data_IF_091256663481
#
_entry.id   IF_091256663481
#
_cell.length_a   1.000
_cell.length_b   1.000
_cell.length_c   1.000
_cell.angle_alpha   90.00
_cell.angle_beta   90.00
_cell.angle_gamma   90.00
#
_symmetry.space_group_name_H-M   'P 1'
#
loop_
_entity.id
_entity.type
_entity.pdbx_description
1 polymer ?
#
# COMPACT_ATOMS: atom_id res chain seq x y z
N UNK A 1 23.15 -17.18 -76.31
CA UNK A 1 24.08 -16.77 -75.97
C UNK A 1 23.90 -15.80 -74.30
N UNK A 2 23.49 -16.95 -73.25
CA UNK A 2 22.69 -15.69 -72.25
C UNK A 2 24.04 -15.88 -70.66
N UNK A 3 24.57 -14.62 -70.58
CA UNK A 3 25.44 -14.78 -69.36
C UNK A 3 24.93 -15.08 -68.24
N UNK A 4 25.65 -16.17 -67.06
CA UNK A 4 26.05 -15.82 -65.80
C UNK A 4 24.74 -15.11 -64.94
N UNK A 5 23.91 -15.94 -64.66
CA UNK A 5 22.85 -15.46 -63.67
C UNK A 5 23.13 -16.68 -62.48
N UNK A 6 24.28 -16.11 -61.35
CA UNK A 6 24.47 -17.07 -59.91
C UNK A 6 23.75 -16.30 -58.93
N UNK A 7 23.04 -16.85 -58.56
CA UNK A 7 21.69 -16.24 -57.29
C UNK A 7 23.04 -16.36 -55.75
N UNK A 8 23.35 -15.25 -55.36
CA UNK A 8 24.10 -14.90 -53.65
C UNK A 8 23.62 -15.26 -52.46
N UNK A 9 23.63 -16.05 -52.16
CA UNK A 9 22.84 -16.56 -50.52
C UNK A 9 22.76 -14.95 -50.04
N UNK A 10 21.65 -14.65 -49.62
CA UNK A 10 21.81 -13.72 -48.46
C UNK A 10 22.31 -13.76 -47.31
N UNK A 11 23.19 -12.83 -46.96
CA UNK A 11 23.48 -12.86 -46.04
C UNK A 11 22.79 -12.29 -44.54
N UNK A 12 22.86 -13.10 -43.66
CA UNK A 12 22.41 -13.22 -42.35
C UNK A 12 21.53 -11.83 -41.83
N UNK A 13 20.51 -11.64 -40.86
CA UNK A 13 20.13 -10.52 -40.69
C UNK A 13 20.46 -9.72 -39.55
N UNK A 14 21.23 -8.85 -39.49
CA UNK A 14 21.65 -7.80 -38.23
C UNK A 14 21.86 -8.27 -36.73
N UNK A 15 22.59 -8.51 -36.43
CA UNK A 15 23.44 -8.37 -34.84
C UNK A 15 22.28 -7.87 -33.40
N UNK A 16 21.30 -7.90 -33.51
CA UNK A 16 20.62 -7.24 -32.71
C UNK A 16 21.70 -6.66 -31.18
N UNK A 17 21.36 -5.93 -30.94
CA UNK A 17 22.19 -4.94 -29.73
C UNK A 17 21.82 -5.99 -28.83
N UNK A 18 22.91 -6.52 -27.63
CA UNK A 18 22.60 -7.47 -26.69
C UNK A 18 22.38 -6.19 -25.55
N UNK A 19 21.08 -7.04 -24.96
CA UNK A 19 20.67 -5.57 -23.83
C UNK A 19 21.63 -5.76 -22.70
N UNK A 20 22.60 -4.44 -22.55
CA UNK A 20 23.25 -4.12 -21.64
C UNK A 20 23.17 -4.85 -20.16
N UNK A 21 23.59 -5.68 -19.77
CA UNK A 21 23.97 -6.40 -18.28
C UNK A 21 23.94 -5.32 -17.12
N UNK A 22 23.25 -4.42 -16.89
CA UNK A 22 23.73 -3.18 -15.77
C UNK A 22 21.92 -3.57 -15.34
N UNK A 23 21.80 -4.62 -14.70
CA UNK A 23 20.19 -4.25 -13.19
C UNK A 23 20.63 -5.52 -12.17
N UNK A 24 22.26 -5.83 -11.64
CA UNK A 24 22.14 -6.44 -10.87
C UNK A 24 21.55 -5.70 -9.26
N UNK A 25 20.63 -5.52 -9.24
CA UNK A 25 20.21 -5.13 -7.77
C UNK A 25 18.91 -5.35 -7.74
N UNK A 26 18.13 -5.95 -8.67
CA UNK A 26 16.62 -6.23 -8.34
C UNK A 26 16.53 -7.45 -7.65
N UNK A 27 15.82 -7.54 -6.07
CA UNK A 27 16.13 -8.15 -5.11
C UNK A 27 14.77 -9.60 -5.51
N UNK A 28 13.92 -9.61 -6.48
CA UNK A 28 12.74 -10.24 -6.76
C UNK A 28 13.07 -11.44 -8.09
N UNK A 29 12.51 -12.82 -8.28
CA UNK A 29 12.85 -13.27 -9.32
C UNK A 29 12.14 -12.44 -10.82
N UNK A 30 12.59 -12.72 -12.08
CA UNK A 30 12.46 -11.55 -12.63
C UNK A 30 10.95 -11.97 -13.82
N UNK A 31 10.38 -12.39 -12.94
CA UNK A 31 9.20 -12.83 -13.20
C UNK A 31 7.99 -11.84 -12.03
N UNK A 32 8.23 -12.24 -10.98
CA UNK A 32 7.69 -11.24 -10.00
C UNK A 32 8.16 -9.45 -10.07
N UNK A 33 9.10 -9.32 -10.57
CA UNK A 33 9.56 -7.52 -11.12
C UNK A 33 8.35 -7.49 -12.46
N UNK A 34 8.45 -7.84 -13.10
CA UNK A 34 7.97 -8.03 -14.40
C UNK A 34 6.11 -7.91 -13.90
N UNK A 35 5.68 -8.76 -13.11
CA UNK A 35 4.48 -8.53 -12.77
C UNK A 35 4.16 -7.43 -11.39
N UNK A 36 5.36 -6.65 -10.77
CA UNK A 36 4.64 -5.67 -9.76
C UNK A 36 4.73 -4.36 -10.85
N UNK A 37 5.72 -4.33 -12.04
CA UNK A 37 5.66 -3.63 -13.14
C UNK A 37 4.38 -3.43 -13.61
N UNK A 38 3.62 -4.08 -14.27
CA UNK A 38 2.25 -4.39 -14.76
C UNK A 38 1.36 -4.00 -13.35
N UNK A 39 1.35 -4.13 -12.35
CA UNK A 39 0.25 -3.89 -11.65
C UNK A 39 0.59 -2.67 -11.73
N UNK A 40 1.80 -1.54 -11.28
CA UNK A 40 1.90 -0.49 -10.77
C UNK A 40 1.95 -0.06 -12.52
N UNK A 41 1.97 0.11 -13.57
CA UNK A 41 1.07 0.89 -14.58
C UNK A 41 -0.23 0.82 -14.63
N UNK A 42 -0.74 -0.41 -14.15
CA UNK A 42 -2.58 -0.49 -14.13
C UNK A 42 -2.84 0.68 -13.13
N UNK A 43 -2.09 0.72 -12.42
CA UNK A 43 -2.59 1.42 -10.73
C UNK A 43 -2.19 2.87 -11.13
N UNK A 44 -1.50 3.42 -11.77
CA UNK A 44 -0.63 4.31 -12.31
C UNK A 44 -1.48 5.37 -13.18
N UNK A 45 -2.14 4.43 -14.64
CA UNK A 45 -3.03 4.82 -15.00
C UNK A 45 -4.39 5.15 -14.70
N UNK A 46 -5.07 4.30 -13.46
CA UNK A 46 -5.83 4.93 -12.62
C UNK A 46 -6.14 5.92 -11.71
N UNK A 47 -4.33 5.85 -11.11
CA UNK A 47 -3.93 7.67 -10.44
C UNK A 47 -4.34 8.44 -11.80
N UNK A 48 -3.72 8.19 -12.57
CA UNK A 48 -3.85 9.61 -13.55
C UNK A 48 -5.56 10.05 -13.50
N UNK A 49 -6.11 8.62 -14.23
CA UNK A 49 -7.94 9.52 -14.44
C UNK A 49 -7.78 10.01 -13.33
N UNK A 50 -8.10 9.67 -12.22
CA UNK A 50 -8.25 10.44 -10.75
C UNK A 50 -7.48 11.44 -10.58
N UNK A 51 -6.31 11.84 -11.07
CA UNK A 51 -5.88 12.99 -10.76
C UNK A 51 -6.35 13.91 -11.79
N UNK A 52 -7.04 14.00 -12.86
CA UNK A 52 -7.75 14.92 -13.35
C UNK A 52 -9.19 14.41 -13.37
N UNK A 53 -9.49 14.02 -12.44
CA UNK A 53 -10.98 13.92 -12.19
C UNK A 53 -12.55 13.16 -13.19
N UNK A 54 -11.09 12.91 -13.88
CA UNK A 54 -11.87 11.21 -15.09
C UNK A 54 -12.36 10.35 -14.56
N UNK A 55 -13.47 9.83 -15.44
CA UNK A 55 -14.35 9.00 -14.89
C UNK A 55 -12.99 7.41 -14.92
N UNK A 56 -12.70 6.41 -13.68
CA UNK A 56 -12.01 5.45 -14.06
C UNK A 56 -12.86 4.52 -15.08
N UNK A 57 -12.01 3.55 -16.31
CA UNK A 57 -12.89 3.40 -17.25
C UNK A 57 -12.58 1.89 -17.01
N UNK A 58 -13.62 1.13 -17.27
CA UNK A 58 -14.22 -0.41 -16.59
C UNK A 58 -12.99 -1.27 -17.04
N UNK A 59 -12.23 -0.93 -18.56
CA UNK A 59 -11.52 -1.81 -19.05
C UNK A 59 -9.77 -1.34 -18.53
N UNK A 60 -9.46 -0.16 -17.49
CA UNK A 60 -8.65 0.25 -16.46
C UNK A 60 -8.98 -0.60 -15.10
N UNK A 61 -9.79 -0.60 -14.69
CA UNK A 61 -10.26 -1.65 -13.61
C UNK A 61 -9.84 -2.89 -13.81
N UNK A 62 -10.24 -3.53 -15.33
CA UNK A 62 -9.74 -4.75 -15.28
C UNK A 62 -8.75 -4.92 -15.65
N UNK A 63 -7.79 -4.38 -16.13
CA UNK A 63 -6.29 -4.05 -16.16
C UNK A 63 -5.99 -4.23 -14.61
N UNK A 64 -6.04 -3.61 -14.19
CA UNK A 64 -4.99 -3.88 -12.55
C UNK A 64 -5.81 -4.88 -11.98
N UNK A 65 -6.68 -5.59 -11.90
CA UNK A 65 -7.87 -6.90 -11.50
C UNK A 65 -6.70 -7.46 -12.22
N UNK A 66 -6.54 -7.84 -13.54
CA UNK A 66 -5.80 -9.22 -14.11
C UNK A 66 -4.17 -8.94 -13.95
N UNK A 67 -3.55 -7.49 -13.54
CA UNK A 67 -2.49 -7.62 -13.26
C UNK A 67 -2.13 -7.94 -11.69
N UNK A 68 -2.91 -7.98 -10.94
CA UNK A 68 -3.23 -8.34 -9.80
C UNK A 68 -3.39 -9.66 -9.56
N UNK A 69 -4.42 -10.76 -10.40
CA UNK A 69 -3.64 -12.22 -10.49
C UNK A 69 -3.15 -12.64 -10.86
N UNK A 70 -2.43 -12.32 -11.75
CA UNK A 70 -0.98 -12.27 -12.42
C UNK A 70 -0.17 -12.20 -11.32
N UNK A 71 0.21 -11.07 -10.65
CA UNK A 71 1.11 -10.98 -9.56
C UNK A 71 0.67 -12.25 -8.30
N UNK A 72 -0.50 -12.22 -7.71
CA UNK A 72 -0.64 -13.67 -7.26
C UNK A 72 -0.47 -14.82 -7.65
N UNK A 73 -0.44 -15.21 -8.60
CA UNK A 73 0.20 -16.44 -9.27
C UNK A 73 1.37 -16.62 -9.30
N UNK A 74 2.34 -15.52 -9.43
CA UNK A 74 4.05 -15.86 -8.80
C UNK A 74 4.01 -15.62 -7.38
N UNK A 75 3.28 -15.03 -6.57
CA UNK A 75 3.51 -15.09 -5.01
C UNK A 75 1.77 -14.78 -4.60
N UNK A 76 1.23 -15.90 -3.70
CA UNK A 76 0.18 -15.65 -3.00
C UNK A 76 -0.15 -14.15 -2.22
N UNK A 77 -0.59 -13.63 -1.98
CA UNK A 77 -1.29 -12.35 -1.44
C UNK A 77 -0.48 -11.00 -1.80
N UNK A 78 0.32 -11.41 -2.91
CA UNK A 78 1.17 -10.11 -3.36
C UNK A 78 0.49 -9.00 -4.15
N UNK A 79 -0.75 -9.29 -4.81
CA UNK A 79 -1.33 -7.96 -4.86
C UNK A 79 -1.80 -7.38 -3.69
N UNK A 80 -2.12 -7.76 -2.61
CA UNK A 80 -2.57 -7.27 -1.69
C UNK A 80 -2.00 -6.81 -1.04
N UNK A 81 -0.66 -7.07 -0.40
CA UNK A 81 0.60 -6.43 -0.25
C UNK A 81 0.92 -5.35 -1.12
N UNK A 82 0.97 -5.22 -2.19
CA UNK A 82 1.54 -4.30 -3.30
C UNK A 82 0.72 -3.09 -3.24
N UNK A 83 -0.57 -3.84 -2.98
CA UNK A 83 -1.58 -2.40 -2.90
C UNK A 83 -1.67 -1.72 -1.68
N UNK A 84 -0.92 -2.13 -0.52
CA UNK A 84 -1.19 -1.56 0.71
C UNK A 84 0.19 -0.79 0.82
N UNK A 85 1.16 -1.57 0.46
CA UNK A 85 2.56 -0.30 0.07
C UNK A 85 2.23 0.97 -0.84
N UNK A 86 1.99 0.77 -1.64
CA UNK A 86 1.51 1.90 -2.70
C UNK A 86 0.58 2.77 -1.99
N UNK A 87 -0.24 2.33 -1.37
CA UNK A 87 -1.42 3.57 -0.23
C UNK A 87 0.01 4.13 0.76
N UNK A 88 0.50 3.74 0.93
CA UNK A 88 1.36 4.39 2.17
C UNK A 88 2.69 4.80 1.23
N UNK A 89 3.05 4.73 0.20
CA UNK A 89 4.32 5.37 -0.29
C UNK A 89 3.61 5.01 -2.03
N UNK A 90 3.25 6.44 -2.24
CA UNK A 90 2.67 6.68 -3.88
C UNK A 90 3.80 6.81 -4.75
N UNK A 91 4.44 7.06 -4.03
CA UNK A 91 6.20 7.29 -4.97
C UNK A 91 6.38 6.01 -5.50
N UNK A 92 6.04 4.99 -5.10
CA UNK A 92 6.32 3.66 -5.61
C UNK A 92 5.59 3.52 -6.71
N UNK A 93 4.75 3.59 -6.97
CA UNK A 93 4.16 3.59 -8.47
C UNK A 93 4.45 4.02 -9.63
N UNK A 94 5.19 5.07 -9.60
CA UNK A 94 5.88 5.87 -10.52
C UNK A 94 6.63 4.60 -10.86
N UNK A 95 7.81 4.54 -9.49
CA UNK A 95 9.43 3.82 -9.81
C UNK A 95 9.04 2.41 -10.66
N UNK A 96 8.27 2.21 -9.66
CA UNK A 96 7.52 0.28 -10.33
C UNK A 96 7.30 0.59 -11.76
N UNK A 97 6.73 1.42 -11.95
CA UNK A 97 5.83 1.46 -13.79
C UNK A 97 7.03 1.68 -14.79
N UNK A 98 8.20 2.44 -14.28
CA UNK A 98 9.36 2.63 -14.70
C UNK A 98 10.47 1.47 -15.15
N UNK A 99 9.82 0.50 -14.02
CA UNK A 99 10.75 -1.02 -14.14
C UNK A 99 11.52 -0.76 -12.38
N UNK A 100 11.58 0.22 -12.09
CA UNK A 100 12.68 -0.36 -11.07
C UNK A 100 11.44 -0.38 -10.01
N UNK A 101 11.69 -1.90 -9.62
CA UNK A 101 10.82 -2.40 -8.87
C UNK A 101 11.29 -2.92 -7.36
N UNK A 102 12.65 -2.36 -7.45
CA UNK A 102 13.66 -2.97 -5.61
C UNK A 102 12.95 -2.68 -4.68
N UNK A 103 12.16 -1.15 -5.00
CA UNK A 103 11.70 -0.65 -3.80
C UNK A 103 9.88 -1.21 -3.10
N UNK A 104 9.44 -1.09 -4.40
CA UNK A 104 8.04 -2.19 -4.23
C UNK A 104 8.16 -3.17 -3.52
N UNK A 105 9.28 -4.27 -4.17
CA UNK A 105 9.27 -5.51 -3.43
C UNK A 105 9.96 -5.39 -2.39
N UNK A 106 10.61 -4.74 -1.48
CA UNK A 106 10.96 -4.51 -0.11
C UNK A 106 9.47 -4.00 0.91
N UNK A 107 9.08 -2.93 0.48
CA UNK A 107 7.39 -2.14 0.81
C UNK A 107 6.51 -3.42 0.70
N UNK A 108 6.17 -4.03 -0.18
CA UNK A 108 5.46 -5.47 0.07
C UNK A 108 5.65 -6.52 0.52
N UNK A 109 7.35 -6.67 0.75
CA UNK A 109 7.71 -7.66 2.06
C UNK A 109 7.55 -7.54 3.27
N UNK A 110 7.66 -6.00 3.93
CA UNK A 110 7.04 -5.37 4.83
C UNK A 110 5.46 -5.65 5.07
N UNK A 111 4.57 -5.09 4.17
CA UNK A 111 3.29 -4.99 4.09
C UNK A 111 2.87 -6.95 4.58
N UNK A 112 3.74 -7.68 4.00
CA UNK A 112 3.44 -9.13 4.10
C UNK A 112 3.76 -9.54 5.64
N UNK A 113 5.11 -9.01 6.64
CA UNK A 113 5.37 -9.24 7.63
C UNK A 113 4.00 -8.46 8.68
N UNK A 114 3.69 -7.39 8.53
CA UNK A 114 2.88 -6.71 9.29
C UNK A 114 1.33 -7.57 8.99
N UNK A 115 1.07 -8.13 7.88
CA UNK A 115 -0.15 -8.93 7.79
C UNK A 115 0.03 -10.50 8.40
N UNK A 116 0.90 -10.83 8.64
CA UNK A 116 1.32 -12.00 8.90
C UNK A 116 1.88 -12.06 10.88
N UNK A 117 1.88 -11.07 11.22
CA UNK A 117 2.39 -10.62 12.47
C UNK A 117 1.75 -9.86 13.50
N UNK A 118 0.96 -10.00 14.18
CA UNK A 118 -0.10 -9.33 14.96
C UNK A 118 0.58 -7.86 15.87
N UNK A 119 2.01 -8.55 16.14
CA UNK A 119 2.16 -7.13 16.99
C UNK A 119 3.20 -6.61 16.50
N UNK A 120 3.36 -6.44 14.82
CA UNK A 120 3.64 -5.89 13.60
C UNK A 120 2.49 -4.77 13.36
N UNK A 121 1.47 -5.37 13.63
CA UNK A 121 0.10 -4.57 13.15
C UNK A 121 -0.49 -3.95 14.30
N UNK A 122 0.19 -4.36 15.54
CA UNK A 122 -0.22 -3.16 16.85
C UNK A 122 0.67 -2.32 16.71
N UNK A 123 2.12 -2.21 16.35
CA UNK A 123 3.29 -0.79 16.11
C UNK A 123 2.41 0.11 14.88
N UNK A 124 1.65 -0.13 13.93
CA UNK A 124 1.44 -0.32 12.65
C UNK A 124 -0.07 0.95 13.21
N UNK A 125 -0.59 -0.06 14.39
CA UNK A 125 -1.61 0.86 14.63
C UNK A 125 -1.72 2.44 15.58
N UNK A 126 -0.26 1.98 16.13
CA UNK A 126 -0.12 2.79 17.63
C UNK A 126 0.67 3.91 16.30
N UNK A 127 1.49 3.80 15.84
CA UNK A 127 2.12 4.24 15.04
C UNK A 127 0.74 5.46 14.24
N UNK A 128 0.14 4.85 13.66
CA UNK A 128 -1.41 5.57 12.94
C UNK A 128 -1.85 6.66 14.05
N UNK A 129 -2.31 6.04 14.96
CA UNK A 129 -3.07 6.11 16.33
C UNK A 129 -2.47 7.82 16.83
N UNK A 130 -1.45 7.69 17.00
CA UNK A 130 -0.62 8.87 17.45
C UNK A 130 -0.28 9.80 16.59
N UNK A 131 -0.41 9.56 15.36
CA UNK A 131 -0.11 10.67 14.15
C UNK A 131 -1.46 10.96 14.25
N UNK A 132 -3.00 10.75 14.16
CA UNK A 132 -4.29 11.31 14.17
C UNK A 132 -4.50 12.18 15.31
N UNK A 133 -4.11 11.55 16.74
CA UNK A 133 -3.77 12.25 17.86
C UNK A 133 -3.46 13.78 17.83
N UNK A 134 -2.33 13.72 17.41
CA UNK A 134 -1.16 14.85 16.90
C UNK A 134 -2.06 15.62 16.18
N UNK A 135 -2.58 15.08 15.07
CA UNK A 135 -3.69 15.98 13.72
C UNK A 135 -5.21 16.50 14.63
N UNK A 136 -5.27 15.85 15.53
CA UNK A 136 -6.54 16.16 16.27
C UNK A 136 -6.11 17.25 17.10
N UNK A 137 -4.88 17.32 17.83
CA UNK A 137 -4.57 18.82 18.09
C UNK A 137 -3.73 19.70 17.57
N UNK A 138 -3.94 19.59 16.62
CA UNK A 138 -3.53 20.51 16.32
C UNK A 138 -4.13 22.29 15.70
N UNK A 139 -5.31 22.13 16.39
CA UNK A 139 -6.16 23.32 16.32
C UNK A 139 -6.85 23.56 15.02
N UNK A 140 -6.40 23.10 13.86
CA UNK A 140 -7.52 22.79 12.81
C UNK A 140 -8.52 22.05 12.78
N UNK A 141 -9.85 22.84 12.90
CA UNK A 141 -10.73 21.77 13.45
C UNK A 141 -11.33 20.57 11.95
N UNK A 142 -11.43 20.87 11.36
CA UNK A 142 -11.94 20.63 9.53
C UNK A 142 -10.91 18.88 10.08
N UNK A 143 -9.71 19.26 10.04
CA UNK A 143 -8.77 18.34 10.20
C UNK A 143 -8.86 17.51 11.65
N UNK A 144 -9.17 18.14 12.82
CA UNK A 144 -9.44 17.30 13.98
C UNK A 144 -10.94 16.39 13.60
N UNK A 145 -11.74 16.84 13.08
CA UNK A 145 -12.83 16.31 12.71
C UNK A 145 -12.28 14.71 11.78
N UNK A 146 -11.71 14.99 11.10
CA UNK A 146 -11.28 14.37 9.73
C UNK A 146 -10.18 13.05 10.57
N UNK A 147 -9.48 13.60 11.38
CA UNK A 147 -8.87 12.36 12.67
C UNK A 147 -9.43 11.88 13.58
N UNK A 148 -10.34 12.39 14.13
CA UNK A 148 -11.28 11.97 14.77
C UNK A 148 -12.25 10.65 14.31
N UNK A 149 -12.82 11.19 12.97
CA UNK A 149 -13.49 9.98 12.01
C UNK A 149 -12.37 8.71 11.64
N UNK A 150 -11.18 8.68 11.29
CA UNK A 150 -10.36 8.23 10.78
C UNK A 150 -9.86 6.83 12.30
N UNK A 151 -9.92 7.76 13.37
CA UNK A 151 -9.48 6.74 14.19
C UNK A 151 -10.84 6.38 14.88
N UNK A 152 -11.79 6.69 14.33
CA UNK A 152 -13.45 5.69 14.28
C UNK A 152 -13.36 4.49 13.92
N UNK A 153 -12.55 4.94 12.65
CA UNK A 153 -12.96 3.78 11.42
C UNK A 153 -11.61 2.64 12.15
N UNK A 154 -10.63 3.13 12.52
CA UNK A 154 -8.95 2.29 13.09
C UNK A 154 -9.78 1.47 14.17
N UNK A 155 -10.90 1.87 15.54
CA UNK A 155 -11.53 1.24 16.63
C UNK A 155 -12.38 0.39 16.01
N UNK A 156 -12.85 0.79 15.26
CA UNK A 156 -14.26 -0.43 14.54
C UNK A 156 -13.65 -1.62 13.81
N UNK A 157 -12.39 -1.16 12.55
CA UNK A 157 -11.10 -1.92 12.25
C UNK A 157 -11.38 -3.63 13.65
N UNK A 158 -10.87 -3.08 14.52
CA UNK A 158 -10.40 -4.34 15.90
C UNK A 158 -11.39 -4.86 16.02
N UNK A 159 -12.59 -4.75 15.85
CA UNK A 159 -13.72 -6.17 15.90
C UNK A 159 -13.66 -7.64 14.65
N UNK A 160 -12.79 -6.74 13.28
CA UNK A 160 -12.36 -7.73 12.54
C UNK A 160 -11.10 -8.88 12.73
N UNK A 161 -10.69 -7.88 13.24
CA UNK A 161 -9.14 -8.66 13.59
C UNK A 161 -8.87 -9.04 15.24
N UNK A 162 -9.12 -9.83 16.11
CA UNK A 162 -9.20 -10.11 17.41
C UNK A 162 -7.85 -10.50 17.82
N UNK A 163 -6.74 -10.76 16.81
CA UNK A 163 -5.75 -11.46 17.37
C UNK A 163 -4.66 -9.96 17.69
N UNK A 164 -5.35 -8.83 16.75
CA UNK A 164 -4.68 -7.85 16.65
C UNK A 164 -5.05 -6.77 17.79
N UNK A 165 -6.16 -7.00 18.46
CA UNK A 165 -7.18 -6.16 19.51
C UNK A 165 -6.51 -6.86 20.76
N UNK A 166 -5.53 -8.39 20.92
CA UNK A 166 -5.00 -8.86 21.94
C UNK A 166 -3.71 -8.18 22.15
N UNK A 167 -3.37 -7.85 20.45
CA UNK A 167 -1.60 -7.38 20.51
C UNK A 167 -1.67 -6.22 21.11
N UNK A 168 -2.85 -5.11 20.96
CA UNK A 168 -3.03 -4.15 21.30
C UNK A 168 -3.24 -3.58 23.03
N UNK A 169 -4.30 -4.64 23.42
CA UNK A 169 -3.97 -5.16 24.99
C UNK A 169 -2.79 -4.94 26.18
N UNK A 170 -2.13 -5.67 25.47
CA UNK A 170 -0.53 -5.51 26.10
C UNK A 170 0.13 -4.09 25.94
N UNK A 171 0.06 -3.64 24.91
CA UNK A 171 0.57 -1.88 24.30
C UNK A 171 -0.38 -0.69 24.35
N UNK A 172 -1.84 -1.12 25.36
CA UNK A 172 -2.47 -0.20 26.16
C UNK A 172 -1.73 1.33 26.66
N UNK A 173 -0.81 1.32 27.19
CA UNK A 173 -0.12 2.44 27.97
C UNK A 173 0.43 3.18 26.47
N UNK A 174 1.13 2.33 25.90
CA UNK A 174 1.47 3.23 24.41
C UNK A 174 0.79 3.88 23.80
N UNK A 175 -0.73 3.68 23.95
CA UNK A 175 -2.37 4.66 23.63
C UNK A 175 -1.98 5.55 24.42
N UNK A 176 -1.88 5.64 25.36
CA UNK A 176 -2.37 6.49 26.67
C UNK A 176 -3.50 6.53 27.22
N UNK A 177 -4.05 5.16 27.18
CA UNK A 177 -5.24 4.10 27.48
C UNK A 177 -5.19 4.08 28.77
N UNK A 178 -6.33 4.08 29.96
CA UNK A 178 -6.46 3.75 30.73
C UNK A 178 -7.20 2.64 31.15
N UNK A 179 -7.05 0.99 30.67
CA UNK A 179 -7.67 -0.46 30.48
C UNK A 179 -8.42 0.03 31.94
N UNK A 180 -9.62 -0.11 32.02
CA UNK A 180 -10.54 -0.37 32.97
C UNK A 180 -10.57 -1.84 33.20
N UNK A 181 -10.67 -2.86 34.26
CA UNK A 181 -10.35 -3.83 34.72
C UNK A 181 -12.10 -4.66 33.32
N UNK A 182 -11.67 -5.32 32.87
CA UNK A 182 -13.06 -5.80 32.37
C UNK A 182 -13.52 -5.22 30.67
N UNK A 183 -13.04 -4.09 30.79
CA UNK A 183 -13.30 -3.45 29.15
C UNK A 183 -12.29 -3.41 28.16
N UNK A 184 -13.28 -3.86 27.10
CA UNK A 184 -11.99 -4.26 25.56
C UNK A 184 -11.04 -3.22 25.04
N UNK A 185 -10.40 -2.73 24.36
CA UNK A 185 -9.30 -2.19 23.79
C UNK A 185 -9.79 -1.60 22.97
N UNK A 186 -10.65 -1.96 22.05
CA UNK A 186 -11.91 -0.74 21.34
C UNK A 186 -12.71 -0.31 22.03
N UNK A 187 -13.62 -0.27 23.19
CA UNK A 187 -14.20 0.60 23.69
C UNK A 187 -13.55 1.77 24.34
N UNK A 188 -12.45 1.13 24.72
CA UNK A 188 -11.45 1.97 25.43
C UNK A 188 -10.94 3.07 24.62
N UNK A 189 -10.90 2.81 23.25
CA UNK A 189 -10.64 3.40 22.05
C UNK A 189 -11.58 4.49 21.52
N UNK A 190 -12.86 4.19 21.82
CA UNK A 190 -14.09 4.41 21.49
C UNK A 190 -14.28 5.86 21.89
N UNK A 191 -14.00 5.74 23.29
CA UNK A 191 -14.43 6.35 24.58
C UNK A 191 -13.03 7.70 24.67
N UNK A 192 -11.76 7.39 24.36
CA UNK A 192 -10.86 8.32 23.83
C UNK A 192 -11.41 9.17 22.88
N UNK A 193 -11.79 8.82 21.92
CA UNK A 193 -11.97 10.09 20.75
C UNK A 193 -13.43 10.43 21.24
N UNK A 194 -14.18 9.88 22.14
CA UNK A 194 -15.41 10.50 22.23
C UNK A 194 -15.21 11.97 23.83
N UNK A 195 -13.98 11.56 24.55
CA UNK A 195 -13.74 12.49 26.01
C UNK A 195 -12.76 14.06 24.88
N UNK A 196 -12.34 13.60 24.02
CA UNK A 196 -12.00 14.89 23.23
C UNK A 196 -13.39 15.89 22.60
N UNK A 197 -14.36 15.18 22.71
CA UNK A 197 -15.67 16.34 22.25
C UNK A 197 -15.86 16.84 23.13
N UNK A 198 -16.19 16.39 24.73
CA UNK A 198 -16.78 17.51 25.59
C UNK A 198 -16.12 18.51 26.02
N UNK A 199 -14.54 18.59 25.86
CA UNK A 199 -13.67 19.59 26.24
C UNK A 199 -13.77 20.81 25.41
N UNK A 200 -13.99 20.88 24.25
CA UNK A 200 -14.02 21.51 23.43
C UNK A 200 -16.13 22.31 23.50
N UNK A 201 -16.98 21.92 24.37
CA UNK A 201 -17.77 21.97 24.31
C UNK A 201 -18.16 22.82 25.72
N UNK A 202 -16.89 23.00 26.29
CA UNK A 202 -16.93 24.03 27.64
C UNK A 202 -16.00 25.11 27.40
N UNK A 203 -16.21 25.50 26.64
CA UNK A 203 -15.45 26.77 26.53
C UNK A 203 -16.24 28.18 25.48
N UNK A 204 -17.98 28.15 25.58
CA UNK A 204 -18.28 29.40 25.16
C UNK A 204 -18.48 29.93 27.02
N UNK A 205 -18.12 30.95 27.43
CA UNK A 205 -18.76 31.36 28.70
C UNK A 205 -17.88 33.04 27.91
#
# INVERSE_FOLDING_TARGET
>A
MFAGFRPKPAATPEKAPTPDRAGAASGGKPDQARAIERYARASADIGRMRAQELPVLPHQESALRRAGEALDQVRPDAARDLASAFRRDPGLIGQAAEGKTGGAVRAMAEERRVRLDSDARADRFVESWRGLARERAGGDQVRAEKATTRMGAMAEGLRRDPELAKALERRAPELELKLERGRSIEKSLEQSIGIGRERDRGMSL
#
